data_IF_942772758548
#
_entry.id   IF_942772758548
#
_cell.length_a   1.000
_cell.length_b   1.000
_cell.length_c   1.000
_cell.angle_alpha   90.00
_cell.angle_beta   90.00
_cell.angle_gamma   90.00
#
_symmetry.space_group_name_H-M   'P 1'
#
loop_
_entity.id
_entity.type
_entity.pdbx_description
1 polymer ?
#
# COMPACT_ATOMS: atom_id res chain seq x y z
N UNK A 1 -25.76 -1.20 17.75
CA UNK A 1 -25.16 -2.69 16.98
C UNK A 1 -24.48 -1.80 16.02
N UNK A 2 -23.13 -1.73 16.67
CA UNK A 2 -22.04 -1.39 15.99
C UNK A 2 -21.82 -2.30 14.37
N UNK A 3 -22.16 -1.25 13.39
CA UNK A 3 -21.86 -1.90 12.29
C UNK A 3 -20.43 -2.45 11.97
N UNK A 4 -20.47 -3.67 11.56
CA UNK A 4 -19.23 -4.60 12.45
C UNK A 4 -18.16 -4.75 10.96
N UNK A 5 -18.21 -3.86 9.89
CA UNK A 5 -17.26 -4.34 8.92
C UNK A 5 -16.89 -2.59 8.13
N UNK A 6 -16.52 -1.86 9.43
CA UNK A 6 -15.84 -0.81 8.83
C UNK A 6 -14.96 -0.63 7.86
N UNK A 7 -14.47 -0.04 6.84
CA UNK A 7 -13.58 0.16 5.84
C UNK A 7 -13.10 1.65 5.62
N UNK A 8 -11.52 1.62 6.50
CA UNK A 8 -11.32 3.45 6.43
C UNK A 8 -9.90 3.53 5.29
N UNK A 9 -10.16 3.90 3.84
CA UNK A 9 -9.44 3.90 2.63
C UNK A 9 -8.42 5.65 3.60
N UNK A 10 -6.98 5.63 3.33
CA UNK A 10 -6.16 6.34 3.84
C UNK A 10 -5.45 6.71 2.27
N UNK A 11 -5.34 8.01 1.92
CA UNK A 11 -4.73 8.54 0.87
C UNK A 11 -4.02 9.50 1.36
N UNK A 12 -2.93 10.00 0.41
CA UNK A 12 -1.97 11.04 0.66
C UNK A 12 -1.78 11.86 -0.09
N UNK A 13 -2.41 13.38 0.05
CA UNK A 13 -1.80 14.46 -0.88
C UNK A 13 -0.28 14.45 -1.46
N UNK A 14 0.30 13.98 -0.80
CA UNK A 14 1.80 14.06 -1.38
C UNK A 14 2.19 12.38 -2.06
N UNK A 15 2.94 12.53 -3.29
CA UNK A 15 3.43 11.28 -3.53
C UNK A 15 4.30 10.42 -1.88
N UNK A 16 5.04 11.03 -1.42
CA UNK A 16 6.61 10.59 -0.55
C UNK A 16 5.70 11.31 0.56
N UNK A 17 6.04 10.61 2.06
CA UNK A 17 5.95 11.06 3.48
C UNK A 17 4.68 11.60 3.81
N UNK A 18 3.61 11.85 3.07
CA UNK A 18 2.43 12.12 3.55
C UNK A 18 1.99 12.00 4.58
N UNK A 19 2.47 10.94 5.64
CA UNK A 19 2.33 10.29 6.99
C UNK A 19 1.55 9.36 7.09
N UNK A 20 0.58 8.63 5.97
CA UNK A 20 -0.45 7.46 5.36
C UNK A 20 -0.26 6.42 6.81
N UNK A 21 0.92 6.09 6.84
CA UNK A 21 0.94 4.80 7.47
C UNK A 21 0.88 5.15 8.97
N UNK A 22 1.85 6.58 9.51
CA UNK A 22 1.57 6.44 11.05
C UNK A 22 0.10 7.03 11.28
N UNK A 23 -0.74 7.05 10.24
CA UNK A 23 -2.23 7.29 10.76
C UNK A 23 -2.59 6.12 10.77
N UNK A 24 -2.54 4.85 9.75
CA UNK A 24 -3.01 4.08 9.92
C UNK A 24 -2.47 3.55 11.44
N UNK A 25 -1.55 3.33 11.43
CA UNK A 25 -1.11 2.69 13.15
C UNK A 25 -1.67 3.71 13.67
N UNK A 26 -2.14 4.76 14.25
CA UNK A 26 -3.39 5.64 15.09
C UNK A 26 -4.21 5.17 14.86
N UNK A 27 -5.11 4.68 13.81
CA UNK A 27 -5.89 4.56 13.85
C UNK A 27 -6.38 2.82 14.21
N UNK A 28 -5.72 1.89 14.01
CA UNK A 28 -5.45 0.40 14.41
C UNK A 28 -5.28 0.41 15.93
N UNK A 29 -4.21 1.34 16.73
CA UNK A 29 -4.49 1.01 18.14
C UNK A 29 -5.77 1.91 18.76
N UNK A 30 -5.90 2.69 18.34
CA UNK A 30 -7.38 3.57 18.60
C UNK A 30 -8.24 2.66 18.56
N UNK A 31 -8.68 1.91 17.39
CA UNK A 31 -10.02 1.22 16.88
C UNK A 31 -9.36 -0.03 18.27
N UNK A 32 -8.43 -0.49 18.92
CA UNK A 32 -7.68 -1.43 19.39
C UNK A 32 -8.19 -1.24 21.04
N UNK A 33 -7.99 -0.13 21.10
CA UNK A 33 -9.15 0.22 22.87
C UNK A 33 -10.09 0.07 22.73
N UNK A 34 -10.75 0.52 21.51
CA UNK A 34 -12.21 0.14 21.55
C UNK A 34 -12.92 -1.81 21.17
N UNK A 35 -11.71 -2.48 21.41
CA UNK A 35 -11.59 -3.41 21.26
C UNK A 35 -12.14 -4.12 19.68
N UNK A 36 -11.94 -3.61 18.63
CA UNK A 36 -12.33 -3.52 16.97
C UNK A 36 -10.92 -3.77 16.60
N UNK A 37 -10.31 -4.91 16.26
CA UNK A 37 -9.15 -5.07 15.49
C UNK A 37 -9.21 -4.71 13.90
N UNK A 38 -8.79 -3.69 13.42
CA UNK A 38 -8.62 -3.24 11.92
C UNK A 38 -7.54 -3.41 11.42
N UNK A 39 -7.77 -4.52 10.58
CA UNK A 39 -7.08 -5.62 9.57
C UNK A 39 -6.54 -4.44 8.33
N UNK A 40 -4.91 -4.43 8.25
CA UNK A 40 -4.34 -3.30 7.44
C UNK A 40 -4.73 -3.70 5.94
N UNK A 41 -4.90 -3.29 4.86
CA UNK A 41 -4.23 -3.60 3.57
C UNK A 41 -3.91 -2.48 2.89
N UNK A 42 -2.67 -2.92 2.08
CA UNK A 42 -1.81 -2.00 1.15
C UNK A 42 -2.13 -2.46 -0.03
N UNK A 43 -2.89 -2.46 -0.88
CA UNK A 43 -3.16 -3.15 -2.17
C UNK A 43 -1.70 -3.43 -3.30
N UNK A 44 -0.79 -2.13 -3.30
CA UNK A 44 0.35 -1.68 -4.08
C UNK A 44 1.50 -1.52 -2.51
N UNK A 45 2.96 -1.91 -3.31
CA UNK A 45 3.99 -0.81 -2.27
C UNK A 45 5.02 -1.15 -3.48
N UNK A 46 6.19 -0.50 -2.45
CA UNK A 46 7.29 -0.62 -3.17
C UNK A 46 8.34 -0.42 -2.09
N UNK A 47 9.89 -1.41 -2.75
CA UNK A 47 10.65 -1.50 -1.83
C UNK A 47 12.24 -1.03 -2.48
N UNK A 48 12.63 0.00 -2.03
CA UNK A 48 14.08 0.66 -2.61
C UNK A 48 14.83 -0.24 -1.87
N UNK A 49 15.64 -0.93 -3.16
CA UNK A 49 16.91 -1.89 -2.62
C UNK A 49 17.81 -0.71 -1.96
N UNK A 50 18.04 0.34 -2.47
CA UNK A 50 19.27 1.13 -1.83
C UNK A 50 19.13 2.15 -0.73
N UNK A 51 17.51 2.53 -0.77
CA UNK A 51 17.31 3.30 0.57
C UNK A 51 17.11 2.71 1.40
N UNK A 52 15.98 1.28 1.07
CA UNK A 52 14.88 0.59 1.89
C UNK A 52 16.09 -0.93 2.20
N UNK A 53 17.73 -0.93 2.21
CA UNK A 53 17.98 -2.29 2.40
C UNK A 53 17.85 -3.16 3.66
N UNK A 54 17.51 -2.68 4.41
CA UNK A 54 17.18 -3.33 5.72
C UNK A 54 15.81 -3.83 5.48
N UNK A 55 14.61 -3.41 4.83
CA UNK A 55 13.72 -3.86 4.26
C UNK A 55 13.72 -5.01 3.38
N UNK A 56 14.48 -4.64 2.08
CA UNK A 56 15.21 -6.24 0.94
C UNK A 56 15.61 -7.22 2.01
N UNK A 57 16.73 -6.55 3.04
CA UNK A 57 17.17 -8.08 4.09
C UNK A 57 16.29 -8.81 5.10
N UNK A 58 15.34 -7.85 5.15
CA UNK A 58 13.75 -8.62 6.05
C UNK A 58 12.89 -9.29 5.58
N UNK A 59 12.96 -9.42 3.82
CA UNK A 59 12.59 -9.70 2.45
C UNK A 59 13.09 -11.13 1.89
N UNK A 60 14.73 -10.89 2.34
CA UNK A 60 15.38 -12.03 2.01
C UNK A 60 15.23 -13.13 2.88
N UNK A 61 15.33 -12.57 4.56
CA UNK A 61 15.08 -13.93 5.37
C UNK A 61 13.89 -14.51 4.89
N UNK A 62 11.97 -13.65 4.61
CA UNK A 62 11.50 -14.53 4.40
C UNK A 62 10.77 -15.41 3.29
N UNK A 63 12.13 -14.95 2.73
CA UNK A 63 11.84 -15.41 1.22
C UNK A 63 10.70 -14.68 0.22
N UNK A 64 10.60 -13.67 0.64
CA UNK A 64 9.44 -13.15 0.06
C UNK A 64 9.13 -11.88 -0.33
N UNK A 65 9.31 -11.01 -0.74
CA UNK A 65 8.97 -9.36 -1.16
C UNK A 65 7.84 -8.74 0.08
N UNK A 66 8.45 -7.99 1.04
CA UNK A 66 7.44 -7.52 1.78
C UNK A 66 8.11 -5.64 2.14
N UNK A 67 7.19 -4.84 1.98
CA UNK A 67 7.66 -3.49 2.79
C UNK A 67 7.65 -3.30 3.96
N UNK A 68 8.35 -1.99 4.34
CA UNK A 68 8.25 -1.87 5.85
C UNK A 68 7.04 -1.19 6.75
N UNK A 69 6.34 -0.74 5.83
CA UNK A 69 4.60 -0.42 5.84
C UNK A 69 3.73 -1.81 6.14
N UNK A 70 3.30 -2.69 5.69
CA UNK A 70 2.73 -3.87 5.60
C UNK A 70 3.35 -4.59 7.15
N UNK A 71 4.53 -4.56 7.09
CA UNK A 71 4.79 -5.16 8.07
C UNK A 71 4.63 -4.19 9.59
N UNK A 72 5.27 -2.73 9.65
CA UNK A 72 4.96 -2.06 10.59
C UNK A 72 2.87 -2.03 11.07
N UNK A 73 2.40 -1.90 9.68
CA UNK A 73 0.98 -1.74 9.94
C UNK A 73 0.53 -3.47 10.51
N UNK A 74 1.06 -4.50 10.44
CA UNK A 74 0.55 -5.56 10.57
C UNK A 74 0.79 -6.15 12.30
N UNK A 75 1.98 -5.74 12.78
CA UNK A 75 2.89 -4.92 14.01
C UNK A 75 1.83 -4.79 14.75
N UNK A 76 1.41 -3.44 14.70
CA UNK A 76 0.35 -2.89 15.61
C UNK A 76 -1.00 -3.60 15.31
N UNK A 77 -1.56 -4.40 14.10
CA UNK A 77 -2.94 -5.00 14.08
C UNK A 77 -2.84 -5.78 14.54
N UNK A 78 -2.08 -7.12 14.57
CA UNK A 78 -1.93 -8.66 15.25
C UNK A 78 -3.19 -9.07 14.19
N UNK A 79 -3.33 -9.23 12.91
CA UNK A 79 -4.30 -9.81 12.77
C UNK A 79 -4.61 -11.32 12.06
N UNK A 80 -2.78 -11.89 12.36
CA UNK A 80 -2.64 -13.27 11.98
C UNK A 80 -2.66 -13.47 10.45
N UNK A 81 -3.12 -12.44 9.67
CA UNK A 81 -3.12 -12.69 7.69
C UNK A 81 -1.82 -12.51 7.56
N UNK A 82 -1.87 -13.74 6.79
CA UNK A 82 -0.12 -13.20 5.79
C UNK A 82 -0.03 -11.99 5.49
N UNK A 83 1.20 -11.76 5.09
CA UNK A 83 1.67 -10.53 4.98
C UNK A 83 1.68 -9.73 3.67
N UNK A 84 1.41 -11.11 2.60
CA UNK A 84 1.64 -10.66 1.60
C UNK A 84 -0.08 -11.01 0.55
N UNK A 85 -0.90 -11.26 1.56
CA UNK A 85 -2.43 -11.50 1.44
C UNK A 85 -2.71 -9.94 1.58
N UNK A 86 -2.11 -9.40 2.74
CA UNK A 86 -2.44 -7.77 3.30
C UNK A 86 -1.71 -6.68 2.25
N UNK A 87 -0.64 -7.45 1.56
CA UNK A 87 -0.32 -6.45 0.42
C UNK A 87 -0.09 -7.52 -0.86
N UNK A 88 -1.09 -7.48 -1.49
CA UNK A 88 -0.93 -8.48 -2.38
C UNK A 88 -0.03 -8.20 -3.48
N UNK A 89 0.48 -6.80 -3.54
CA UNK A 89 1.58 -6.52 -5.08
C UNK A 89 2.48 -5.99 -4.47
N UNK A 90 3.94 -6.09 -4.74
CA UNK A 90 5.05 -5.73 -4.09
C UNK A 90 6.13 -5.29 -4.98
N UNK A 91 6.55 -4.30 -5.40
CA UNK A 91 7.90 -4.27 -6.26
C UNK A 91 9.38 -3.82 -5.56
N UNK A 92 9.97 -4.36 -5.71
CA UNK A 92 11.65 -4.18 -5.60
C UNK A 92 12.51 -3.22 -6.76
N UNK A 93 12.75 -2.22 -6.86
CA UNK A 93 13.60 -0.96 -7.36
C UNK A 93 15.30 -0.64 -6.98
N UNK A 94 15.45 -1.06 -7.61
CA UNK A 94 17.41 -0.53 -7.42
C UNK A 94 17.92 0.41 -7.94
N UNK A 95 18.99 0.79 -8.06
CA UNK A 95 19.42 2.04 -8.24
C UNK A 95 19.56 2.09 -9.88
N UNK A 96 19.01 3.32 -10.59
CA UNK A 96 19.27 3.38 -11.61
C UNK A 96 20.50 3.50 -11.97
N UNK A 97 21.52 2.50 -13.06
CA UNK A 97 22.85 2.53 -13.06
C UNK A 97 23.19 3.57 -14.19
N UNK A 98 22.58 4.04 -14.78
CA UNK A 98 22.73 4.83 -16.05
C UNK A 98 21.95 6.50 -16.48
N UNK A 99 22.63 7.24 -16.54
CA UNK A 99 21.93 8.44 -16.25
C UNK A 99 21.71 8.81 -17.96
N UNK A 100 20.48 9.63 -18.25
CA UNK A 100 20.25 9.97 -19.15
C UNK A 100 19.41 9.37 -20.64
N UNK A 101 18.68 8.56 -19.97
CA UNK A 101 18.30 7.68 -20.58
C UNK A 101 16.01 8.27 -19.86
N UNK A 102 15.39 8.27 -21.28
CA UNK A 102 13.73 8.54 -21.21
C UNK A 102 13.00 7.87 -19.76
N UNK A 103 12.05 8.89 -19.72
CA UNK A 103 11.34 8.60 -18.07
C UNK A 103 10.96 6.81 -18.18
N UNK A 104 10.78 6.69 -19.21
CA UNK A 104 9.73 5.13 -19.57
C UNK A 104 11.06 4.22 -19.53
N UNK A 105 12.40 3.95 -19.56
CA UNK A 105 13.26 3.49 -19.78
C UNK A 105 13.61 3.53 -17.85
N UNK A 106 13.80 4.55 -17.68
CA UNK A 106 14.55 4.31 -16.27
C UNK A 106 13.34 3.27 -15.70
N UNK A 107 11.97 4.19 -15.65
CA UNK A 107 10.69 2.66 -15.04
C UNK A 107 11.11 1.31 -14.75
N UNK A 108 12.04 0.55 -16.05
CA UNK A 108 12.37 -0.75 -16.36
C UNK A 108 13.75 -0.92 -15.38
N UNK A 109 14.93 0.21 -15.73
CA UNK A 109 16.19 -0.06 -14.96
C UNK A 109 16.09 -0.54 -13.77
N UNK A 110 15.48 0.33 -12.78
CA UNK A 110 14.76 0.78 -11.72
C UNK A 110 13.86 -1.05 -11.08
N UNK A 111 13.60 -1.07 -11.80
CA UNK A 111 12.40 -2.52 -11.82
C UNK A 111 13.86 -4.11 -11.36
N UNK A 112 13.19 -4.40 -10.35
CA UNK A 112 14.26 -5.41 -10.20
C UNK A 112 13.45 -7.05 -10.04
N UNK A 113 12.29 -6.93 -8.97
CA UNK A 113 11.06 -7.75 -9.04
C UNK A 113 10.09 -7.26 -8.62
N UNK A 114 9.01 -8.14 -9.10
CA UNK A 114 7.64 -7.74 -8.79
C UNK A 114 6.67 -9.11 -7.82
N UNK A 115 6.47 -9.03 -6.96
CA UNK A 115 5.26 -9.96 -6.42
C UNK A 115 4.14 -9.64 -6.92
N UNK A 116 3.19 -10.62 -6.89
CA UNK A 116 1.69 -10.34 -7.40
C UNK A 116 1.21 -12.13 -6.45
N UNK A 117 0.16 -11.48 -5.17
CA UNK A 117 -0.14 -13.00 -4.64
C UNK A 117 -1.83 -12.91 -5.29
N UNK A 118 -2.38 -14.25 -5.00
CA UNK A 118 -3.31 -14.36 -5.35
C UNK A 118 -3.99 -15.13 -4.38
N UNK A 119 -5.42 -15.45 -4.14
CA UNK A 119 -5.49 -16.04 -2.86
C UNK A 119 -7.16 -17.18 -3.37
N UNK A 120 -7.23 -17.98 -3.46
CA UNK A 120 -8.00 -18.94 -3.23
C UNK A 120 -8.93 -18.94 -3.16
N UNK A 121 -9.21 -18.96 -1.56
CA UNK A 121 -10.22 -19.38 -0.68
C UNK A 121 -9.51 -19.70 0.40
N UNK A 122 -8.34 -20.55 0.05
CA UNK A 122 -8.08 -21.22 1.01
C UNK A 122 -6.92 -21.00 1.40
N UNK A 123 -6.07 -20.81 0.36
CA UNK A 123 -4.23 -20.87 0.98
C UNK A 123 -3.55 -19.49 -0.67
N UNK A 124 -2.87 -18.99 -0.36
CA UNK A 124 -2.34 -17.86 -1.19
C UNK A 124 -0.93 -18.19 -2.22
N UNK A 125 -0.83 -17.85 -3.25
CA UNK A 125 -0.16 -18.01 -4.07
C UNK A 125 0.64 -16.98 -4.24
N UNK A 126 2.05 -16.92 -4.88
CA UNK A 126 2.75 -15.48 -5.54
C UNK A 126 3.58 -16.22 -6.94
N UNK A 127 3.23 -15.26 -7.18
CA UNK A 127 4.01 -14.72 -9.12
C UNK A 127 4.62 -13.81 -9.04
N UNK A 128 6.35 -14.37 -9.38
CA UNK A 128 7.15 -13.47 -9.33
C UNK A 128 7.31 -13.04 -10.78
N UNK A 129 7.62 -11.84 -11.17
CA UNK A 129 8.08 -11.15 -12.60
C UNK A 129 9.53 -10.46 -12.16
N UNK A 130 10.54 -10.77 -12.44
CA UNK A 130 12.08 -10.61 -12.23
C UNK A 130 12.83 -9.95 -13.20
N UNK A 131 13.50 -8.74 -13.46
CA UNK A 131 14.21 -8.56 -14.37
C UNK A 131 15.27 -8.99 -14.91
N UNK A 132 15.02 -9.88 -15.44
CA UNK A 132 16.02 -10.71 -16.26
C UNK A 132 17.42 -10.20 -17.15
N UNK A 133 17.85 -8.67 -17.45
CA UNK A 133 18.77 -7.79 -18.00
C UNK A 133 19.74 -7.52 -16.38
N UNK A 134 19.22 -7.52 -15.64
CA UNK A 134 20.41 -6.97 -14.29
C UNK A 134 21.43 -7.99 -13.80
N UNK A 135 22.50 -7.14 -13.84
CA UNK A 135 23.95 -7.92 -13.30
C UNK A 135 23.93 -7.94 -11.70
N UNK A 136 22.88 -8.99 -11.52
CA UNK A 136 23.20 -10.22 -10.32
C UNK A 136 24.38 -9.73 -9.42
N UNK A 137 25.23 -10.27 -10.25
CA UNK A 137 26.70 -10.64 -9.16
C UNK A 137 26.92 -9.35 -8.80
N UNK A 138 27.11 -7.82 -9.01
CA UNK A 138 27.62 -6.80 -8.88
C UNK A 138 26.28 -6.21 -7.77
N UNK A 139 25.48 -6.84 -7.50
CA UNK A 139 24.40 -6.67 -5.80
C UNK A 139 24.39 -7.49 -5.30
N UNK A 140 24.90 -6.67 -4.07
CA UNK A 140 24.81 -7.59 -2.40
C UNK A 140 23.69 -8.64 -2.58
N UNK A 141 23.22 -9.83 -2.11
CA UNK A 141 22.54 -10.53 -1.66
C UNK A 141 21.39 -10.88 -2.84
N UNK A 142 21.38 -9.94 -4.07
CA UNK A 142 20.55 -10.10 -4.99
C UNK A 142 20.30 -11.83 -5.76
N UNK A 143 21.20 -12.58 -5.54
CA UNK A 143 21.52 -13.70 -6.47
C UNK A 143 21.05 -14.38 -5.43
N UNK A 144 20.73 -14.14 -4.35
CA UNK A 144 20.51 -15.40 -3.10
C UNK A 144 18.98 -14.91 -3.52
N UNK A 145 18.46 -13.81 -3.53
CA UNK A 145 17.13 -13.79 -2.82
C UNK A 145 16.14 -14.09 -4.56
N UNK A 146 16.92 -14.14 -5.49
CA UNK A 146 16.24 -14.30 -7.11
C UNK A 146 16.53 -15.90 -6.55
N UNK A 147 17.66 -17.03 -6.28
CA UNK A 147 17.30 -18.15 -6.06
C UNK A 147 16.34 -18.65 -4.77
N UNK A 148 16.07 -17.78 -3.47
CA UNK A 148 15.50 -18.30 -2.66
C UNK A 148 14.03 -17.65 -3.26
N UNK A 149 13.22 -17.09 -3.70
CA UNK A 149 12.00 -16.33 -4.55
C UNK A 149 11.60 -17.37 -5.73
N UNK A 150 12.67 -18.44 -6.54
CA UNK A 150 12.64 -19.44 -7.59
C UNK A 150 11.97 -20.65 -6.96
N UNK A 151 12.56 -21.02 -5.82
CA UNK A 151 12.23 -22.10 -4.95
C UNK A 151 10.80 -22.11 -4.02
N UNK A 152 10.57 -21.04 -3.79
CA UNK A 152 9.00 -20.29 -2.65
C UNK A 152 8.16 -20.21 -3.99
N UNK A 153 8.21 -19.55 -4.77
CA UNK A 153 7.05 -18.95 -5.95
C UNK A 153 6.54 -20.00 -6.87
N UNK A 154 5.72 -19.89 -6.67
CA UNK A 154 4.55 -21.15 -7.53
C UNK A 154 4.90 -20.61 -8.90
N UNK A 155 5.06 -19.25 -9.20
CA UNK A 155 5.63 -18.99 -11.03
C UNK A 155 6.77 -18.03 -10.54
N UNK A 156 7.71 -18.04 -11.77
CA UNK A 156 8.53 -16.97 -12.14
C UNK A 156 8.78 -16.69 -13.35
N UNK A 157 8.68 -15.52 -13.96
CA UNK A 157 8.38 -15.00 -14.99
C UNK A 157 9.65 -14.18 -15.17
N UNK A 158 10.08 -14.04 -16.29
CA UNK A 158 11.51 -12.97 -16.42
C UNK A 158 11.03 -12.06 -17.29
N UNK A 159 10.56 -10.87 -16.89
CA UNK A 159 10.59 -9.23 -18.46
C UNK A 159 11.75 -8.84 -18.38
N UNK A 160 11.64 -8.49 -20.33
CA UNK A 160 13.18 -8.17 -20.37
C UNK A 160 13.13 -6.86 -21.43
N UNK A 161 11.92 -6.65 -21.16
CA UNK A 161 12.05 -5.43 -21.64
C UNK A 161 10.99 -4.36 -21.11
N UNK A 162 10.50 -3.12 -21.30
CA UNK A 162 9.57 -2.46 -20.63
C UNK A 162 7.88 -3.18 -20.72
N UNK A 163 7.35 -2.84 -22.03
CA UNK A 163 6.16 -3.84 -22.62
C UNK A 163 6.05 -4.54 -22.14
N UNK A 164 6.71 -5.86 -21.42
CA UNK A 164 6.65 -6.89 -20.74
C UNK A 164 6.23 -6.75 -19.40
N UNK A 165 6.91 -5.45 -18.57
CA UNK A 165 6.43 -5.37 -17.65
C UNK A 165 5.07 -4.68 -17.49
N UNK A 166 4.60 -3.53 -18.27
CA UNK A 166 3.30 -2.84 -18.38
C UNK A 166 2.29 -4.16 -18.64
N UNK A 167 2.76 -5.52 -19.45
CA UNK A 167 1.75 -5.91 -19.79
C UNK A 167 1.61 -7.43 -18.45
N UNK A 168 2.33 -7.51 -17.77
CA UNK A 168 2.36 -7.88 -16.32
C UNK A 168 1.78 -7.48 -15.32
N UNK A 169 1.77 -6.07 -14.98
CA UNK A 169 1.27 -5.77 -14.47
C UNK A 169 -0.04 -5.24 -14.76
N UNK A 170 -0.53 -4.59 -15.76
CA UNK A 170 -1.94 -4.83 -16.26
C UNK A 170 -3.00 -6.35 -15.97
N UNK A 171 -1.90 -6.83 -16.48
CA UNK A 171 -2.52 -8.52 -16.31
C UNK A 171 -2.76 -9.08 -15.44
N UNK A 172 -1.96 -8.65 -14.12
CA UNK A 172 -2.10 -9.43 -12.70
C UNK A 172 -2.49 -8.37 -11.90
N UNK A 173 -2.42 -7.03 -11.60
CA UNK A 173 -2.88 -5.80 -10.53
C UNK A 173 -3.67 -6.54 -10.23
N UNK A 174 -4.92 -6.04 -10.67
CA UNK A 174 -6.43 -6.39 -10.35
C UNK A 174 -7.04 -7.69 -9.87
N UNK A 175 -6.23 -8.52 -10.18
CA UNK A 175 -6.54 -9.96 -9.82
C UNK A 175 -6.07 -10.53 -8.51
N UNK A 176 -4.35 -10.06 -8.60
CA UNK A 176 -3.83 -10.11 -7.11
C UNK A 176 -4.30 -9.24 -5.78
N UNK A 177 -4.80 -8.16 -6.20
CA UNK A 177 -5.58 -6.99 -5.01
C UNK A 177 -7.01 -7.57 -4.80
N UNK A 178 -7.78 -7.70 -5.89
CA UNK A 178 -9.04 -8.19 -5.74
C UNK A 178 -9.27 -9.48 -5.09
N UNK A 179 -8.73 -10.65 -5.57
CA UNK A 179 -8.37 -11.67 -4.53
C UNK A 179 -7.96 -11.78 -3.36
N UNK A 180 -7.30 -11.11 -3.00
CA UNK A 180 -6.20 -10.66 -1.17
C UNK A 180 -7.95 -10.02 -0.61
N UNK A 181 -8.12 -8.72 -1.38
CA UNK A 181 -9.36 -8.15 -0.70
C UNK A 181 -10.46 -8.95 -0.33
N UNK A 182 -11.50 -10.10 -1.27
CA UNK A 182 -12.08 -10.63 -0.87
C UNK A 182 -11.98 -11.64 0.45
N UNK A 183 -10.75 -11.81 0.63
CA UNK A 183 -10.61 -12.64 2.15
C UNK A 183 -10.81 -11.95 3.27
N UNK A 184 -10.56 -10.45 3.00
CA UNK A 184 -10.83 -9.72 3.84
C UNK A 184 -11.54 -8.88 4.30
N UNK A 185 -12.85 -8.49 2.97
CA UNK A 185 -13.73 -7.63 2.75
C UNK A 185 -14.21 -7.49 3.99
N UNK A 186 -14.93 -8.74 4.74
CA UNK A 186 -16.28 -8.78 5.67
C UNK A 186 -15.45 -8.47 6.95
N UNK A 187 -14.06 -7.96 7.12
CA UNK A 187 -13.87 -7.00 8.38
C UNK A 187 -13.00 -5.79 8.40
N UNK A 188 -13.74 -5.12 9.55
CA UNK A 188 -13.25 -4.13 9.91
C UNK A 188 -11.35 -3.42 9.19
N UNK A 189 -11.45 -2.76 8.45
CA UNK A 189 -10.19 -2.42 7.76
C UNK A 189 -9.75 -1.11 7.80
N UNK A 190 -8.25 -0.90 7.66
CA UNK A 190 -7.86 -0.03 6.85
C UNK A 190 -6.98 -0.31 5.91
N UNK A 191 -7.17 0.67 4.57
CA UNK A 191 -6.99 0.71 3.50
C UNK A 191 -5.80 2.02 3.26
N UNK A 192 -4.17 1.55 3.19
CA UNK A 192 -3.45 2.26 3.02
C UNK A 192 -3.25 2.88 1.45
N UNK A 193 -3.41 3.89 0.99
CA UNK A 193 -2.99 4.33 -0.36
C UNK A 193 -0.83 3.99 -0.95
N UNK A 194 -1.08 3.58 -2.04
CA UNK A 194 0.34 3.92 -2.53
C UNK A 194 0.85 5.27 -3.28
N UNK A 195 1.93 5.77 -2.65
CA UNK A 195 1.98 7.08 -3.18
C UNK A 195 0.99 7.79 -2.90
N UNK A 196 0.44 8.60 -3.95
CA UNK A 196 -0.39 9.54 -4.39
C UNK A 196 -1.94 9.26 -4.58
N UNK A 197 -1.83 7.69 -4.52
CA UNK A 197 -2.83 6.98 -5.21
C UNK A 197 -4.55 7.58 -4.86
N UNK A 198 -5.54 7.92 -5.91
CA UNK A 198 -6.66 8.27 -5.16
C UNK A 198 -7.51 6.71 -5.30
N UNK A 199 -7.17 6.46 -5.74
CA UNK A 199 -7.89 4.92 -6.36
C UNK A 199 -7.03 3.98 -6.40
N UNK A 200 -6.52 3.33 -5.38
CA UNK A 200 -5.53 2.41 -5.04
C UNK A 200 -5.93 1.33 -5.88
N UNK A 201 -6.91 0.40 -6.27
CA UNK A 201 -7.34 -0.66 -6.39
C UNK A 201 -9.04 -0.68 -6.74
N UNK A 202 -9.33 -1.25 -7.46
CA UNK A 202 -11.04 -2.10 -7.62
C UNK A 202 -11.43 -2.75 -6.71
N UNK A 203 -12.74 -1.98 -5.88
CA UNK A 203 -12.96 -2.29 -5.04
C UNK A 203 -12.50 -0.77 -3.53
N UNK A 204 -12.09 0.06 -4.02
CA UNK A 204 -11.98 0.84 -3.03
C UNK A 204 -13.32 1.66 -2.12
N UNK A 205 -13.82 1.99 -3.49
CA UNK A 205 -15.21 2.27 -3.00
C UNK A 205 -16.05 1.52 -2.32
N UNK A 206 -15.76 0.45 -1.96
CA UNK A 206 -16.57 -0.09 -0.82
C UNK A 206 -16.09 0.48 0.13
N UNK A 207 -15.05 1.30 0.69
CA UNK A 207 -14.96 2.13 1.95
C UNK A 207 -16.01 2.77 2.16
N UNK A 208 -16.04 3.11 3.61
CA UNK A 208 -17.24 3.62 4.39
C UNK A 208 -16.65 5.00 4.47
N UNK A 209 -14.95 5.54 4.76
CA UNK A 209 -14.56 6.52 5.26
C UNK A 209 -13.09 6.74 4.40
N UNK A 210 -12.98 7.99 4.07
CA UNK A 210 -11.75 8.34 3.04
C UNK A 210 -11.51 9.64 4.06
N UNK A 211 -9.95 9.62 3.96
CA UNK A 211 -8.83 10.35 5.10
C UNK A 211 -7.88 10.46 3.99
N UNK A 212 -7.67 11.77 3.97
CA UNK A 212 -6.28 12.44 3.36
C UNK A 212 -5.18 12.95 4.26
N UNK A 213 -4.21 12.57 3.80
CA UNK A 213 -3.40 12.97 5.34
C UNK A 213 -2.15 14.20 4.49
N UNK A 214 -1.80 14.68 4.81
CA UNK A 214 -0.57 16.03 4.41
C UNK A 214 -0.48 16.60 5.82
N UNK A 215 0.84 16.92 5.58
CA UNK A 215 1.92 18.20 6.53
C UNK A 215 0.53 18.71 7.39
N UNK A 216 0.41 18.10 8.91
CA UNK A 216 0.10 18.96 9.53
C UNK A 216 -1.65 18.65 9.77
N UNK A 217 -2.45 17.94 8.66
CA UNK A 217 -3.81 17.83 8.57
C UNK A 217 -4.34 16.17 7.91
N UNK A 218 -4.99 16.23 8.71
CA UNK A 218 -6.22 14.94 8.07
C UNK A 218 -7.50 15.31 7.73
N UNK A 219 -8.03 15.05 6.35
CA UNK A 219 -9.33 15.72 5.43
C UNK A 219 -9.72 14.10 5.41
N UNK A 220 -11.44 14.64 6.35
CA UNK A 220 -12.23 13.50 5.88
C UNK A 220 -13.14 14.06 4.65
N UNK A 221 -13.07 12.87 3.57
CA UNK A 221 -13.91 13.28 2.55
C UNK A 221 -15.14 13.40 2.54
N UNK A 222 -16.23 13.84 2.08
CA UNK A 222 -17.11 13.38 1.84
C UNK A 222 -17.30 11.86 0.53
N UNK A 223 -17.69 10.94 1.07
CA UNK A 223 -17.27 9.98 0.34
C UNK A 223 -17.98 9.28 -0.99
N UNK A 224 -19.49 10.06 -0.97
CA UNK A 224 -19.75 9.94 -2.60
C UNK A 224 -19.26 10.88 -3.41
N UNK A 225 -18.96 11.88 -3.04
CA UNK A 225 -18.44 13.34 -3.80
C UNK A 225 -16.53 12.82 -3.78
N UNK A 226 -15.85 12.51 -3.42
CA UNK A 226 -14.60 11.53 -3.42
C UNK A 226 -15.02 10.70 -4.69
N UNK A 227 -15.75 9.96 -4.82
CA UNK A 227 -15.91 8.81 -5.39
C UNK A 227 -16.34 9.05 -6.96
N UNK A 228 -17.58 9.97 -6.87
CA UNK A 228 -18.00 10.85 -7.97
C UNK A 228 -16.97 11.28 -8.82
N UNK A 229 -16.12 12.27 -7.62
CA UNK A 229 -14.85 12.64 -8.66
C UNK A 229 -13.78 12.06 -9.16
N UNK A 230 -13.79 10.20 -8.33
CA UNK A 230 -12.86 9.56 -9.16
C UNK A 230 -13.46 9.26 -10.67
N UNK A 231 -15.10 9.13 -10.50
CA UNK A 231 -15.57 8.57 -12.08
C UNK A 231 -15.58 9.46 -13.28
N UNK A 232 -15.74 10.82 -12.45
CA UNK A 232 -15.72 12.16 -13.59
C UNK A 232 -14.41 11.85 -14.18
N UNK A 233 -12.98 12.52 -13.30
CA UNK A 233 -11.73 11.45 -13.97
C UNK A 233 -11.56 10.74 -14.46
N UNK A 234 -11.92 9.22 -14.19
CA UNK A 234 -11.32 8.18 -14.79
C UNK A 234 -11.82 8.11 -16.09
N UNK A 235 -13.10 9.12 -16.55
CA UNK A 235 -13.45 8.83 -17.84
C UNK A 235 -12.01 9.59 -19.19
N UNK A 236 -10.99 10.06 -18.47
CA UNK A 236 -10.49 10.48 -19.40
C UNK A 236 -8.64 9.51 -19.12
N UNK A 237 -8.46 8.85 -17.99
CA UNK A 237 -7.68 7.90 -17.96
C UNK A 237 -8.02 6.94 -16.84
N UNK A 238 -7.19 5.69 -16.88
CA UNK A 238 -7.57 4.88 -16.04
C UNK A 238 -7.64 5.71 -14.46
N UNK A 239 -8.68 5.02 -13.88
CA UNK A 239 -8.67 5.49 -12.30
C UNK A 239 -7.51 5.11 -11.25
N UNK A 240 -6.78 3.89 -11.74
CA UNK A 240 -6.00 3.32 -11.25
C UNK A 240 -4.57 4.33 -11.03
N UNK A 241 -4.54 5.27 -11.99
CA UNK A 241 -3.17 6.17 -12.36
C UNK A 241 -4.00 7.89 -11.72
N UNK A 242 -5.14 8.05 -10.99
CA UNK A 242 -5.67 9.07 -10.62
C UNK A 242 -4.70 9.24 -9.55
N UNK A 243 -4.38 10.65 -9.09
CA UNK A 243 -3.64 11.15 -7.90
C UNK A 243 -4.76 12.19 -7.28
N UNK A 244 -4.28 12.06 -6.14
CA UNK A 244 -5.35 12.68 -4.84
C UNK A 244 -5.36 14.32 -5.28
N UNK A 245 -4.27 14.80 -5.56
CA UNK A 245 -4.60 16.10 -6.24
C UNK A 245 -4.90 16.94 -7.32
N UNK A 246 -5.26 15.74 -8.50
CA UNK A 246 -6.34 15.48 -9.60
C UNK A 246 -7.55 15.86 -8.92
N UNK A 247 -7.99 14.95 -7.96
CA UNK A 247 -9.33 14.81 -8.10
C UNK A 247 -9.66 15.86 -6.47
N UNK A 248 -9.05 16.03 -5.82
CA UNK A 248 -9.30 17.17 -4.58
C UNK A 248 -9.95 18.09 -5.01
N UNK A 249 -9.71 19.02 -5.50
CA UNK A 249 -10.85 20.13 -6.17
C UNK A 249 -12.32 19.79 -6.68
N UNK A 250 -12.56 18.84 -7.31
CA UNK A 250 -13.69 17.98 -6.89
C UNK A 250 -14.24 17.13 -5.89
N UNK A 251 -13.60 16.78 -4.94
CA UNK A 251 -14.12 16.47 -3.80
C UNK A 251 -14.38 17.36 -2.77
N UNK A 252 -15.24 17.12 -2.23
CA UNK A 252 -15.60 17.90 -0.80
C UNK A 252 -15.20 16.85 0.40
N UNK A 253 -14.59 18.13 1.34
CA UNK A 253 -14.32 17.57 2.39
C UNK A 253 -15.08 17.86 3.45
N UNK A 254 -15.55 17.40 4.77
CA UNK A 254 -16.58 16.93 5.70
C UNK A 254 -15.56 17.54 6.77
N UNK A 255 -14.85 17.60 7.24
CA UNK A 255 -13.80 17.76 8.57
C UNK A 255 -12.39 17.96 8.27
N UNK A 256 -11.70 18.88 8.87
CA UNK A 256 -10.26 19.28 9.00
C UNK A 256 -9.50 18.66 10.05
N UNK A 257 -8.74 17.76 10.28
CA UNK A 257 -8.14 17.94 11.87
C UNK A 257 -6.34 18.14 11.75
N UNK A 258 -6.49 19.21 13.09
CA UNK A 258 -4.67 19.82 13.14
C UNK A 258 -4.03 18.43 13.50
N UNK A 259 -3.19 18.05 12.75
CA UNK A 259 -1.77 16.86 13.83
C UNK A 259 -0.69 17.74 13.64
N UNK A 260 0.15 17.28 15.13
CA UNK A 260 1.39 17.46 15.30
C UNK A 260 2.74 16.41 14.58
N UNK A 261 3.38 16.90 14.02
CA UNK A 261 4.75 16.35 13.74
C UNK A 261 5.32 15.70 15.10
N UNK A 262 5.44 14.28 14.14
CA UNK A 262 5.91 13.47 15.31
C UNK A 262 7.85 12.81 15.14
N UNK A 263 8.48 13.08 16.42
CA UNK A 263 9.19 12.20 15.96
C UNK A 263 9.72 10.72 15.51
N UNK A 264 10.53 10.34 15.75
CA UNK A 264 10.72 8.67 14.98
C UNK A 264 10.37 7.67 16.24
N UNK A 265 10.56 7.93 17.41
CA UNK A 265 10.45 7.28 18.81
C UNK A 265 8.72 7.78 18.85
N UNK A 266 8.16 9.06 18.93
CA UNK A 266 6.53 9.06 19.48
C UNK A 266 5.75 8.22 17.99
N UNK A 267 6.01 8.27 17.05
CA UNK A 267 5.66 7.49 15.39
C UNK A 267 5.46 5.72 16.26
N UNK A 268 6.56 5.36 16.96
CA UNK A 268 6.69 4.24 17.18
C UNK A 268 6.13 3.86 19.12
N UNK A 269 5.55 4.93 19.84
CA UNK A 269 4.77 4.69 20.22
C UNK A 269 3.19 4.95 20.78
N UNK A 270 2.45 3.88 20.96
CA UNK A 270 1.12 4.12 21.00
C UNK A 270 0.06 4.93 21.18
N UNK A 271 0.72 5.22 22.59
CA UNK A 271 0.17 6.39 23.15
C UNK A 271 -0.08 7.48 22.53
N UNK A 272 0.95 8.26 21.96
CA UNK A 272 1.55 9.23 21.66
C UNK A 272 0.79 9.41 20.17
N UNK A 273 0.64 8.24 19.20
CA UNK A 273 0.17 8.34 18.56
C UNK A 273 -1.83 8.64 18.30
N UNK A 274 -2.31 7.87 19.26
CA UNK A 274 -3.95 7.78 19.90
C UNK A 274 -4.10 9.26 20.01
N UNK A 275 -3.12 9.76 21.14
CA UNK A 275 -3.34 11.21 21.47
C UNK A 275 -3.17 12.08 20.44
N UNK A 276 -2.14 11.94 19.49
CA UNK A 276 -1.62 13.23 18.48
C UNK A 276 -2.90 13.23 17.46
N UNK A 277 -3.71 11.84 17.06
CA UNK A 277 -4.21 11.29 16.34
C UNK A 277 -6.20 11.30 17.15
N UNK A 278 -6.32 11.53 18.23
CA UNK A 278 -7.74 11.09 19.20
C UNK A 278 -8.89 12.06 18.40
N UNK A 279 -8.48 12.88 17.84
CA UNK A 279 -9.82 13.58 17.75
C UNK A 279 -10.48 12.95 15.97
N UNK A 280 -9.50 12.36 15.30
CA UNK A 280 -9.85 12.04 14.15
C UNK A 280 -10.32 10.29 14.57
N UNK A 281 -9.60 9.75 15.27
CA UNK A 281 -10.42 8.54 16.22
C UNK A 281 -11.56 8.65 16.60
N UNK A 282 -11.71 9.55 17.68
CA UNK A 282 -13.02 9.66 18.09
C UNK A 282 -14.08 9.78 16.67
N UNK A 283 -13.99 11.12 16.33
CA UNK A 283 -15.07 11.09 15.02
C UNK A 283 -15.28 9.83 14.16
N UNK A 284 -14.52 9.19 14.10
CA UNK A 284 -14.97 8.13 13.59
C UNK A 284 -15.19 6.93 14.07
N UNK A 285 -15.09 6.45 15.12
CA UNK A 285 -15.72 5.82 16.26
C UNK A 285 -17.00 5.99 16.72
N UNK A 286 -17.54 7.74 16.78
CA UNK A 286 -18.58 7.78 17.08
C UNK A 286 -19.89 7.58 16.14
N UNK A 287 -19.51 8.10 14.95
CA UNK A 287 -20.18 7.74 13.56
C UNK A 287 -20.84 6.43 13.60
N UNK A 288 -20.20 5.58 14.64
CA UNK A 288 -20.70 4.31 14.25
C UNK A 288 -21.93 3.90 15.25
#
# INVERSE_FOLDING_TARGET
MLKMSRKILVVGLQPYDAGKTTLCKALIYGFKEAKITLVPFKPHSGISYWTQFDAFQRSLVKSTLLSSDIMELEAAAESQIPLEVLNPVNRLSGPVLDRGIPEEKLVFQEFMAERFTYHDGLTHRNVYYLNGTVNLPRLRDMQTFYLRIKRNAQKTCFVRKFEDLVEAYSKNFDKATSSCFRRIQNRPLVVESFNDAAYPFNGAEDCDVVLCVSSNTVLRFEKDKYFEAIELYGRQKSKLQLTVSQVYAASLFKEKFAVQPLSTEERNDPAKLTQNYSKVIKQITEDT
#
